data_IF_600230801280
#
_entry.id   IF_600230801280
#
_cell.length_a   1.000
_cell.length_b   1.000
_cell.length_c   1.000
_cell.angle_alpha   90.00
_cell.angle_beta   90.00
_cell.angle_gamma   90.00
#
_symmetry.space_group_name_H-M   'P 1'
#
loop_
_entity.id
_entity.type
_entity.pdbx_description
1 polymer ?
#
# COMPACT_ATOMS: atom_id res chain seq x y z
N UNK A 1 2.43 7.67 37.93
CA UNK A 1 3.01 7.86 36.56
C UNK A 1 2.84 7.16 35.72
N UNK A 2 2.86 6.78 34.43
CA UNK A 2 2.41 5.58 33.42
C UNK A 2 3.68 5.62 32.90
N UNK A 3 3.67 3.92 32.92
CA UNK A 3 4.81 3.07 32.29
C UNK A 3 4.34 2.98 30.59
N UNK A 4 5.72 3.57 30.06
CA UNK A 4 5.40 4.09 28.40
C UNK A 4 5.63 2.77 27.61
N UNK A 5 5.26 1.51 27.41
CA UNK A 5 5.54 0.67 26.58
C UNK A 5 5.63 1.10 25.07
N UNK A 6 7.07 0.93 24.54
CA UNK A 6 7.05 1.72 22.50
C UNK A 6 7.78 -0.37 22.37
N UNK A 7 7.21 -0.44 21.15
CA UNK A 7 7.41 -1.70 20.11
C UNK A 7 8.03 -1.36 18.96
N UNK A 8 8.99 -2.30 18.67
CA UNK A 8 9.68 -2.25 17.29
C UNK A 8 8.82 -3.82 16.43
N UNK A 9 9.28 -3.88 15.35
CA UNK A 9 8.89 -4.49 14.45
C UNK A 9 10.15 -4.83 13.42
N UNK A 10 10.59 -6.13 13.30
CA UNK A 10 11.17 -6.56 11.85
C UNK A 10 11.02 -7.72 11.28
N UNK A 11 10.91 -7.62 10.15
CA UNK A 11 11.08 -9.14 9.62
C UNK A 11 12.53 -9.47 8.34
N UNK A 12 12.94 -11.01 8.22
CA UNK A 12 13.87 -11.26 7.38
C UNK A 12 13.33 -12.27 6.52
N UNK A 13 13.56 -12.55 5.49
CA UNK A 13 13.19 -13.98 4.95
C UNK A 13 14.12 -14.89 4.75
N UNK A 14 13.83 -15.87 5.36
CA UNK A 14 14.58 -17.30 5.48
C UNK A 14 14.60 -17.97 4.54
N UNK A 15 14.06 -18.04 3.83
CA UNK A 15 13.51 -18.83 2.79
C UNK A 15 12.75 -18.07 1.89
N UNK A 16 13.09 -18.15 0.24
CA UNK A 16 12.90 -17.10 -0.53
C UNK A 16 11.56 -18.41 -1.33
N UNK A 17 11.22 -19.52 -1.71
CA UNK A 17 10.40 -20.26 -1.59
C UNK A 17 9.64 -19.93 -3.29
N UNK A 18 8.52 -19.37 -3.38
CA UNK A 18 7.59 -19.02 -4.38
C UNK A 18 8.15 -17.80 -4.52
N UNK A 19 8.83 -16.71 -3.86
CA UNK A 19 9.15 -15.61 -4.70
C UNK A 19 10.44 -15.98 -5.65
N UNK A 20 11.22 -17.07 -5.55
CA UNK A 20 12.44 -17.36 -6.35
C UNK A 20 11.76 -17.57 -7.90
N UNK A 21 10.68 -18.25 -8.06
CA UNK A 21 9.85 -18.05 -9.67
C UNK A 21 8.59 -16.62 -9.96
N UNK A 22 8.60 -16.05 -8.94
CA UNK A 22 7.88 -14.55 -8.66
C UNK A 22 7.83 -13.81 -8.28
N UNK A 23 9.35 -12.80 -8.19
CA UNK A 23 9.57 -11.93 -7.63
C UNK A 23 9.57 -10.65 -7.06
N UNK A 24 8.32 -10.56 -8.14
CA UNK A 24 7.40 -8.89 -8.13
C UNK A 24 6.70 -8.82 -6.78
N UNK A 25 6.65 -9.01 -6.12
CA UNK A 25 5.72 -8.93 -5.08
C UNK A 25 6.88 -9.33 -3.53
N UNK A 26 7.83 -9.73 -3.45
CA UNK A 26 8.49 -10.22 -2.55
C UNK A 26 9.03 -8.93 -1.41
N UNK A 27 8.76 -9.11 -0.38
CA UNK A 27 8.96 -7.90 1.00
C UNK A 27 10.32 -8.01 0.84
N UNK A 28 10.59 -6.34 1.16
CA UNK A 28 11.93 -6.26 1.24
C UNK A 28 12.05 -6.83 3.03
N UNK A 29 13.33 -6.81 3.02
CA UNK A 29 13.95 -7.49 4.72
C UNK A 29 13.93 -6.23 5.60
N UNK A 30 13.91 -6.00 6.66
CA UNK A 30 13.96 -5.38 7.71
C UNK A 30 14.20 -5.36 8.82
N UNK A 31 15.16 -6.46 8.72
CA UNK A 31 15.61 -6.99 10.20
C UNK A 31 16.36 -5.73 10.82
N UNK A 32 15.85 -6.60 12.52
CA UNK A 32 16.10 -5.63 13.62
C UNK A 32 17.44 -6.29 14.14
N UNK A 33 18.05 -5.03 15.35
CA UNK A 33 19.52 -5.82 16.04
C UNK A 33 19.15 -7.30 16.69
N UNK A 34 19.84 -8.39 17.01
CA UNK A 34 19.44 -9.70 18.38
C UNK A 34 19.65 -8.52 19.71
N UNK A 35 18.29 -8.70 20.03
CA UNK A 35 18.39 -7.88 21.73
C UNK A 35 18.09 -9.53 22.67
N UNK A 36 17.98 -9.64 24.00
CA UNK A 36 18.06 -10.16 24.84
C UNK A 36 16.76 -9.49 25.77
N UNK A 37 16.14 -10.67 26.00
CA UNK A 37 14.61 -10.07 27.56
C UNK A 37 15.66 -9.63 28.33
N UNK A 38 14.97 -8.56 29.05
CA UNK A 38 15.76 -7.60 29.64
C UNK A 38 16.47 -6.63 29.40
N UNK A 39 17.49 -6.98 28.02
CA UNK A 39 18.03 -5.89 28.09
C UNK A 39 17.72 -4.52 27.87
N UNK A 40 19.01 -3.98 28.71
CA UNK A 40 18.69 -2.29 29.20
C UNK A 40 19.33 -1.73 27.76
N UNK A 41 17.91 -0.49 27.64
CA UNK A 41 18.77 0.02 26.11
C UNK A 41 18.93 1.48 26.53
N UNK A 42 19.52 2.14 26.23
CA UNK A 42 20.03 3.76 25.94
C UNK A 42 18.67 4.50 24.94
N UNK A 43 18.13 4.80 25.78
CA UNK A 43 17.44 5.99 24.88
C UNK A 43 18.41 7.05 24.05
N UNK A 44 18.40 7.48 22.85
CA UNK A 44 19.34 8.22 21.60
C UNK A 44 18.16 9.20 21.75
N UNK A 45 17.21 9.11 21.64
CA UNK A 45 16.04 10.39 21.53
C UNK A 45 14.73 10.28 21.84
N UNK A 46 13.94 10.99 21.86
CA UNK A 46 12.04 11.00 22.17
C UNK A 46 11.73 11.89 21.56
N UNK A 47 10.54 11.88 20.58
CA UNK A 47 9.86 12.99 19.66
C UNK A 47 8.25 12.56 20.16
N UNK A 48 7.67 14.00 19.95
CA UNK A 48 6.47 13.85 19.91
C UNK A 48 5.82 14.46 18.60
N UNK A 49 5.21 13.55 17.96
CA UNK A 49 5.10 13.60 16.40
C UNK A 49 3.25 14.30 16.51
N UNK A 50 2.91 15.53 16.08
CA UNK A 50 1.24 15.68 15.60
C UNK A 50 1.29 15.11 14.12
N UNK A 51 -0.17 13.95 14.00
CA UNK A 51 -0.44 13.68 12.87
C UNK A 51 -1.90 14.20 12.54
N UNK A 52 -1.95 14.14 11.24
CA UNK A 52 -3.37 15.02 10.82
C UNK A 52 -3.97 13.34 9.79
N UNK A 53 -5.12 13.01 9.94
CA UNK A 53 -6.08 12.39 9.01
C UNK A 53 -5.74 13.02 7.49
N UNK A 54 -5.61 12.16 6.56
CA UNK A 54 -5.55 12.17 5.15
C UNK A 54 -6.67 11.95 4.61
N UNK A 55 -7.66 12.43 3.37
CA UNK A 55 -8.48 11.87 2.61
C UNK A 55 -7.61 10.83 1.83
N UNK A 56 -8.72 9.60 1.68
CA UNK A 56 -8.55 8.17 0.56
C UNK A 56 -7.94 9.08 -0.50
N UNK A 57 -7.02 8.12 -1.26
CA UNK A 57 -7.05 8.72 -2.19
C UNK A 57 -7.94 8.46 -3.46
N UNK A 58 -7.82 8.99 -5.16
CA UNK A 58 -8.52 8.79 -5.41
C UNK A 58 -8.25 7.27 -6.17
N UNK A 59 -9.20 6.37 -6.74
CA UNK A 59 -9.59 5.75 -7.57
C UNK A 59 -8.69 5.25 -8.49
N UNK A 60 -7.91 4.02 -8.54
CA UNK A 60 -7.06 3.63 -9.81
C UNK A 60 -7.81 2.60 -10.56
N UNK A 61 -7.04 2.42 -11.26
CA UNK A 61 -8.75 1.68 -12.65
C UNK A 61 -8.54 0.37 -12.29
N UNK A 62 -7.65 -0.52 -11.24
CA UNK A 62 -7.99 -1.93 -10.61
C UNK A 62 -8.86 -1.78 -9.22
N UNK A 63 -8.79 -0.63 -8.81
CA UNK A 63 -9.54 -0.31 -7.73
C UNK A 63 -10.67 -0.17 -7.98
N UNK A 64 -11.27 0.64 -9.27
CA UNK A 64 -12.47 0.17 -9.75
C UNK A 64 -12.45 -0.49 -10.44
N UNK A 65 -12.32 -1.59 -11.25
CA UNK A 65 -12.21 -2.78 -11.85
C UNK A 65 -13.00 -3.76 -10.34
N UNK A 66 -12.45 -3.00 -8.85
CA UNK A 66 -12.63 -4.58 -7.94
C UNK A 66 -14.41 -3.91 -7.18
N UNK A 67 -14.16 -2.56 -7.23
CA UNK A 67 -15.48 -2.16 -6.34
C UNK A 67 -16.55 -2.40 -7.80
N UNK A 68 -16.12 -2.44 -9.14
CA UNK A 68 -17.78 -2.88 -10.09
C UNK A 68 -17.79 -3.78 -9.84
N UNK A 69 -16.65 -4.94 -9.37
CA UNK A 69 -17.45 -6.77 -9.24
C UNK A 69 -18.24 -6.84 -8.11
N UNK A 70 -17.59 -6.46 -6.95
CA UNK A 70 -18.29 -6.02 -5.24
C UNK A 70 -19.89 -5.23 -5.53
N UNK A 71 -19.91 -4.92 -6.45
CA UNK A 71 -21.20 -4.02 -6.30
C UNK A 71 -22.49 -4.97 -7.81
N UNK A 72 -21.57 -5.77 -8.23
CA UNK A 72 -22.65 -6.51 -9.34
C UNK A 72 -22.57 -5.93 -10.98
N UNK A 73 -21.51 -5.07 -10.97
CA UNK A 73 -21.90 -4.14 -12.30
C UNK A 73 -21.20 -4.46 -13.33
N UNK A 74 -21.51 -5.30 -14.49
CA UNK A 74 -21.29 -5.60 -15.32
C UNK A 74 -20.75 -7.36 -14.98
N UNK A 75 -20.23 -7.86 -16.33
CA UNK A 75 -19.49 -9.28 -15.84
C UNK A 75 -17.77 -9.12 -16.40
N UNK A 76 -17.35 -10.54 -16.16
CA UNK A 76 -15.98 -10.71 -15.80
C UNK A 76 -15.20 -9.68 -17.64
N UNK A 77 -16.34 -10.64 -17.93
CA UNK A 77 -15.45 -10.23 -19.76
C UNK A 77 -15.94 -8.51 -20.68
N UNK A 78 -17.24 -7.77 -19.38
CA UNK A 78 -17.26 -6.23 -19.91
C UNK A 78 -16.40 -5.52 -18.88
N UNK A 79 -16.24 -5.91 -17.67
CA UNK A 79 -15.83 -4.88 -16.88
C UNK A 79 -14.54 -3.93 -17.24
N UNK A 80 -13.62 -5.01 -17.48
CA UNK A 80 -12.48 -4.45 -18.24
C UNK A 80 -12.23 -3.15 -19.17
N UNK A 81 -13.42 -3.00 -19.99
CA UNK A 81 -13.92 -2.34 -21.29
C UNK A 81 -14.38 -1.06 -20.57
N UNK A 82 -15.05 -0.97 -19.62
CA UNK A 82 -15.69 0.19 -19.29
C UNK A 82 -14.82 1.77 -18.58
N UNK A 83 -13.96 1.27 -17.63
CA UNK A 83 -12.74 2.73 -17.89
C UNK A 83 -12.32 3.65 -19.40
N UNK A 84 -12.07 2.43 -20.19
CA UNK A 84 -11.94 3.17 -21.80
C UNK A 84 -12.83 3.68 -22.12
N UNK A 85 -14.19 3.25 -22.04
CA UNK A 85 -15.45 4.16 -22.21
C UNK A 85 -15.62 5.42 -21.47
N UNK A 86 -15.24 5.61 -20.30
CA UNK A 86 -15.61 6.70 -19.47
C UNK A 86 -14.75 7.60 -19.58
N UNK A 87 -13.48 7.39 -19.86
CA UNK A 87 -12.81 8.12 -20.66
C UNK A 87 -12.56 8.97 -21.75
N UNK A 88 -12.77 8.04 -22.52
CA UNK A 88 -13.45 8.23 -24.48
C UNK A 88 -14.03 9.36 -24.15
N UNK A 89 -15.64 8.99 -23.18
CA UNK A 89 -16.93 10.14 -23.29
C UNK A 89 -16.70 11.22 -22.17
N UNK A 90 -15.33 11.27 -21.74
CA UNK A 90 -14.93 12.58 -21.19
C UNK A 90 -15.36 12.54 -19.57
N UNK A 91 -16.20 11.13 -19.34
CA UNK A 91 -16.51 11.37 -18.00
C UNK A 91 -15.80 11.28 -16.90
N UNK A 92 -14.32 11.09 -17.17
CA UNK A 92 -13.47 10.90 -15.70
C UNK A 92 -11.90 11.31 -16.70
N UNK A 93 -11.10 11.56 -16.05
CA UNK A 93 -9.73 12.32 -16.82
C UNK A 93 -8.66 11.10 -15.77
N UNK A 94 -7.59 10.96 -16.50
CA UNK A 94 -6.64 10.09 -16.47
C UNK A 94 -5.59 10.68 -15.69
N UNK A 95 -5.66 11.02 -14.27
CA UNK A 95 -4.14 11.96 -13.89
C UNK A 95 -3.29 10.92 -13.86
N UNK A 96 -2.09 11.31 -14.51
CA UNK A 96 -0.36 10.59 -14.01
C UNK A 96 -0.26 11.29 -13.06
N UNK A 97 0.40 9.71 -11.97
CA UNK A 97 0.87 10.12 -10.75
C UNK A 97 2.08 10.40 -11.07
N UNK A 98 2.54 11.94 -10.53
CA UNK A 98 3.95 12.75 -10.73
C UNK A 98 4.43 12.23 -8.86
N UNK A 99 5.56 11.33 -9.20
CA UNK A 99 6.05 11.03 -7.83
C UNK A 99 6.07 10.56 -6.93
N UNK A 100 5.95 9.12 -6.53
CA UNK A 100 7.66 8.37 -5.99
C UNK A 100 7.33 7.28 -5.91
N UNK A 101 7.93 6.09 -6.54
CA UNK A 101 7.67 4.46 -6.52
C UNK A 101 6.74 3.76 -6.55
N UNK A 102 6.85 3.61 -7.91
CA UNK A 102 5.60 2.33 -8.37
C UNK A 102 4.70 3.29 -8.88
N UNK A 103 4.00 2.45 -10.69
CA UNK A 103 3.24 3.33 -11.05
C UNK A 103 1.50 2.75 -10.64
N UNK A 104 0.72 3.32 -10.61
CA UNK A 104 -0.68 2.80 -10.39
C UNK A 104 -1.38 4.15 -11.00
N UNK A 105 -2.09 3.86 -11.74
CA UNK A 105 -3.21 4.60 -12.86
C UNK A 105 -4.01 4.73 -12.58
N UNK A 106 -4.94 6.89 -11.96
CA UNK A 106 -5.72 7.12 -10.81
C UNK A 106 -6.45 7.64 -12.00
N UNK A 107 -7.75 7.26 -11.77
CA UNK A 107 -9.37 8.10 -12.36
C UNK A 107 -10.05 9.07 -11.34
N UNK A 108 -10.38 10.17 -12.30
CA UNK A 108 -10.76 11.14 -11.18
C UNK A 108 -11.95 11.59 -12.42
N UNK A 109 -13.38 11.30 -11.53
CA UNK A 109 -14.78 12.08 -11.61
C UNK A 109 -14.54 13.20 -11.67
#
# INVERSE_FOLDING_TARGET
MGELTLRSHGAQTVKAGFYEIYPYFRPRDDPIPRLRVGEKLRIVSIGLHGGRTEPPNRLTEAELLKLMEENGIGTDATRATYPKLILDRGYAIKEGVFSRRMGLDVVRA
#
